data_IF_450391174748
#
_entry.id   IF_450391174748
#
_cell.length_a   1.000
_cell.length_b   1.000
_cell.length_c   1.000
_cell.angle_alpha   90.00
_cell.angle_beta   90.00
_cell.angle_gamma   90.00
#
_symmetry.space_group_name_H-M   'P 1'
#
loop_
_entity.id
_entity.type
_entity.pdbx_description
1 polymer ?
#
# COMPACT_ATOMS: atom_id res chain seq x y z
N UNK A 1 2.68 -2.00 -24.33
CA UNK A 1 1.99 -0.86 -23.16
C UNK A 1 2.47 -0.83 -22.01
N UNK A 2 2.93 0.22 -21.30
CA UNK A 2 3.54 0.10 -20.01
C UNK A 2 2.43 0.43 -19.22
N UNK A 3 2.18 0.17 -17.86
CA UNK A 3 1.46 -0.25 -16.94
C UNK A 3 1.23 2.31 -16.81
N UNK A 4 0.07 2.54 -17.02
CA UNK A 4 -0.19 3.93 -16.25
C UNK A 4 0.35 4.48 -14.77
N UNK A 5 0.87 5.24 -14.24
CA UNK A 5 1.44 5.59 -13.13
C UNK A 5 0.44 5.34 -12.38
N UNK A 6 -0.76 6.02 -12.66
CA UNK A 6 -2.79 5.48 -11.69
C UNK A 6 -2.47 3.88 -12.26
N UNK A 7 -2.93 2.92 -12.91
CA UNK A 7 -2.66 1.54 -12.65
C UNK A 7 -1.85 1.31 -12.02
N UNK A 8 -0.84 1.29 -11.77
CA UNK A 8 0.51 0.99 -11.19
C UNK A 8 0.29 1.06 -9.59
N UNK A 9 -0.56 2.70 -9.10
CA UNK A 9 -0.74 2.86 -8.02
C UNK A 9 -2.16 2.14 -7.13
N UNK A 10 -3.07 1.65 -8.43
CA UNK A 10 -4.28 0.85 -8.32
C UNK A 10 -3.98 -0.46 -8.03
N UNK A 11 -3.03 -0.98 -8.89
CA UNK A 11 -2.38 -2.13 -8.69
C UNK A 11 -1.16 -2.58 -7.36
N UNK A 12 -0.30 -1.99 -6.83
CA UNK A 12 -0.37 -1.71 -5.34
C UNK A 12 -1.15 -1.87 -4.34
N UNK A 13 -2.35 -0.80 -4.47
CA UNK A 13 -3.19 -1.02 -3.41
C UNK A 13 -4.21 -2.11 -3.32
N UNK A 14 -4.09 -2.35 -4.80
CA UNK A 14 -5.37 -4.20 -4.76
C UNK A 14 -4.74 -5.02 -3.99
N UNK A 15 -3.25 -4.98 -4.58
CA UNK A 15 -2.03 -6.32 -3.22
C UNK A 15 -2.52 -5.63 -2.45
N UNK A 16 -1.89 -4.88 -1.41
CA UNK A 16 -2.04 -5.12 -0.12
C UNK A 16 -3.39 -4.91 0.70
N UNK A 17 -4.13 -4.99 -0.28
CA UNK A 17 -5.45 -4.98 0.60
C UNK A 17 -5.62 -6.92 0.57
N UNK A 18 -5.68 -7.46 -0.36
CA UNK A 18 -5.84 -8.86 -1.28
C UNK A 18 -4.58 -9.93 -1.17
N UNK A 19 -3.32 -9.46 -0.57
CA UNK A 19 -2.04 -10.15 -0.61
C UNK A 19 -2.01 -10.50 0.93
N UNK A 20 -1.57 -11.63 0.84
CA UNK A 20 -1.77 -12.39 2.66
C UNK A 20 -0.54 -12.07 3.38
N UNK A 21 -0.21 -11.61 4.79
CA UNK A 21 1.18 -11.28 4.76
C UNK A 21 2.22 -12.34 4.85
N UNK A 22 2.21 -13.71 4.46
CA UNK A 22 3.16 -14.93 4.52
C UNK A 22 3.44 -14.71 3.13
N UNK A 23 2.87 -13.77 1.79
CA UNK A 23 3.50 -13.54 0.52
C UNK A 23 4.33 -12.31 0.35
N UNK A 24 4.35 -11.77 2.37
CA UNK A 24 5.51 -10.05 1.85
C UNK A 24 6.94 -11.18 2.87
N UNK A 25 7.95 -10.62 1.90
CA UNK A 25 9.30 -11.19 2.19
C UNK A 25 9.90 -10.21 3.31
N UNK A 26 9.12 -9.22 3.83
CA UNK A 26 9.55 -8.31 5.46
C UNK A 26 8.68 -7.40 5.59
N UNK A 27 8.25 -7.02 7.07
CA UNK A 27 7.33 -7.24 8.08
C UNK A 27 7.05 -5.48 7.87
N UNK A 28 7.56 -4.52 6.86
CA UNK A 28 7.50 -3.52 5.90
C UNK A 28 7.15 -3.47 5.17
N UNK A 29 7.39 -4.50 3.55
CA UNK A 29 7.08 -4.31 2.25
C UNK A 29 5.64 -4.02 2.03
N UNK A 30 4.99 -4.08 2.64
CA UNK A 30 3.29 -4.14 2.65
C UNK A 30 2.96 -2.13 2.73
N UNK A 31 4.02 -1.84 3.69
CA UNK A 31 3.80 -0.30 3.93
C UNK A 31 4.46 0.36 2.53
N UNK A 32 5.88 0.02 2.54
CA UNK A 32 6.62 0.42 1.45
C UNK A 32 5.53 0.52 -0.44
N UNK A 33 5.13 -0.69 -0.69
CA UNK A 33 4.37 -0.80 -1.60
C UNK A 33 3.12 0.26 -1.16
N UNK A 34 2.02 0.59 -0.63
CA UNK A 34 1.31 1.59 -0.29
C UNK A 34 1.86 2.98 -0.40
N UNK A 35 3.02 2.84 0.23
CA UNK A 35 3.56 4.68 0.53
C UNK A 35 4.52 5.20 -0.88
N UNK A 36 4.73 3.84 -2.08
CA UNK A 36 4.99 4.01 -3.16
C UNK A 36 3.78 3.98 -3.97
N UNK A 37 2.69 3.78 -3.46
CA UNK A 37 1.17 4.22 -4.72
C UNK A 37 0.85 5.01 -3.79
N UNK A 38 0.88 5.95 -2.86
CA UNK A 38 0.25 7.11 -2.53
C UNK A 38 1.18 8.16 -3.12
N UNK A 39 2.08 7.73 -3.32
CA UNK A 39 3.08 8.85 -3.63
C UNK A 39 3.10 9.17 -5.13
N UNK A 40 2.87 8.22 -6.07
CA UNK A 40 2.19 8.46 -7.63
C UNK A 40 0.67 8.79 -7.78
N UNK A 41 0.02 8.74 -6.48
CA UNK A 41 -1.24 9.28 -6.90
C UNK A 41 -1.48 10.73 -6.50
N UNK A 42 -0.62 11.16 -5.46
CA UNK A 42 0.00 12.68 -5.44
C UNK A 42 0.00 13.31 -6.81
N UNK A 43 0.95 13.28 -7.14
CA UNK A 43 1.74 13.39 -8.66
C UNK A 43 0.34 13.55 -9.51
N UNK A 44 -0.75 12.50 -9.46
CA UNK A 44 -1.71 11.98 -10.59
C UNK A 44 -2.47 13.08 -9.87
N UNK A 45 -2.62 13.87 -8.83
CA UNK A 45 -3.72 14.67 -8.03
C UNK A 45 -4.92 13.87 -7.64
N UNK A 46 -4.78 12.43 -7.44
CA UNK A 46 -5.61 11.31 -6.96
C UNK A 46 -5.88 11.76 -5.29
N UNK A 47 -6.64 12.57 -4.86
CA UNK A 47 -6.67 12.69 -3.25
C UNK A 47 -7.41 11.23 -2.57
N UNK A 48 -8.20 11.06 -3.44
CA UNK A 48 -9.29 10.03 -3.17
C UNK A 48 -8.61 8.54 -2.46
N UNK A 49 -7.82 7.90 -3.41
CA UNK A 49 -7.21 7.23 -3.53
C UNK A 49 -5.90 7.00 -2.73
N UNK A 50 -5.67 8.37 -2.69
CA UNK A 50 -4.60 8.41 -1.84
C UNK A 50 -4.81 8.66 -0.31
N UNK A 51 -5.76 8.95 0.11
CA UNK A 51 -6.19 9.05 1.68
C UNK A 51 -6.53 7.60 1.91
N UNK A 52 -6.81 6.73 0.74
CA UNK A 52 -7.46 5.26 1.09
C UNK A 52 -5.57 4.75 1.55
N UNK A 53 -4.86 4.94 0.24
CA UNK A 53 -3.80 4.24 0.73
C UNK A 53 -3.17 4.68 2.55
N UNK A 54 -3.00 6.10 2.50
CA UNK A 54 -2.74 7.08 4.26
C UNK A 54 -3.31 5.88 4.76
N UNK A 55 -4.84 5.29 4.62
CA UNK A 55 -5.53 5.03 6.28
C UNK A 55 -5.40 3.26 6.27
N UNK A 56 -4.78 3.02 4.90
CA UNK A 56 -4.67 1.38 4.91
C UNK A 56 -3.27 1.19 5.44
N UNK A 57 -2.24 2.23 5.41
CA UNK A 57 -1.06 2.46 5.85
C UNK A 57 -0.64 2.39 7.43
N UNK A 58 -1.94 3.53 7.73
CA UNK A 58 -1.94 3.80 9.19
C UNK A 58 -2.70 2.28 9.99
N UNK A 59 -4.01 1.32 9.44
CA UNK A 59 -4.16 0.71 10.07
C UNK A 59 -3.02 -0.60 9.95
N UNK A 60 -2.41 -0.53 9.29
CA UNK A 60 -1.13 -1.56 9.57
C UNK A 60 -0.26 -1.16 10.91
N UNK A 61 0.40 -0.06 10.64
CA UNK A 61 0.93 0.37 11.20
C UNK A 61 0.42 -0.09 13.05
N UNK A 62 -0.75 0.40 13.02
CA UNK A 62 -1.41 0.18 14.27
C UNK A 62 -1.77 -1.44 15.00
N UNK A 63 -1.70 -2.25 13.97
CA UNK A 63 -1.72 -3.44 13.54
C UNK A 63 -0.72 -4.70 13.76
N UNK A 64 0.67 -3.87 14.23
CA UNK A 64 1.82 -4.17 14.56
C UNK A 64 1.59 -5.10 16.16
N UNK A 65 0.72 -6.20 15.86
CA UNK A 65 0.32 -7.45 17.16
C UNK A 65 2.16 -7.54 17.06
N UNK A 66 2.96 -7.12 18.01
CA UNK A 66 4.02 -7.96 18.44
C UNK A 66 4.17 -9.45 18.17
N UNK A 67 3.87 -10.15 17.64
CA UNK A 67 4.46 -12.02 17.99
C UNK A 67 5.51 -11.50 18.37
N UNK A 68 5.28 -10.98 20.09
CA UNK A 68 6.35 -12.37 20.57
C UNK A 68 5.34 -13.45 20.82
N UNK A 69 6.30 -14.48 20.82
CA UNK A 69 6.08 -15.76 21.52
C UNK A 69 7.06 -17.02 20.67
#
# INVERSE_FOLDING_TARGET
>A
MSPTAREHAEALLLACRYLPPIFLSAPGQRVGMLAEAARTLEKLGDKRTLQDCQQIILALSSGTTVTSS
#
